data_IF_734669083399
#
_entry.id   IF_734669083399
#
_cell.length_a   1.000
_cell.length_b   1.000
_cell.length_c   1.000
_cell.angle_alpha   90.00
_cell.angle_beta   90.00
_cell.angle_gamma   90.00
#
_symmetry.space_group_name_H-M   'P 1'
#
loop_
_entity.id
_entity.type
_entity.pdbx_description
1 polymer ?
#
# COMPACT_ATOMS: atom_id res chain seq x y z
N UNK A 1 23.81 -6.90 -21.17
CA UNK A 1 22.22 -6.90 -20.67
C UNK A 1 21.37 -5.86 -20.25
N UNK A 2 20.09 -6.34 -20.83
CA UNK A 2 18.71 -4.69 -21.55
C UNK A 2 18.17 -5.20 -19.97
N UNK A 3 17.92 -4.05 -19.14
CA UNK A 3 17.19 -3.38 -18.23
C UNK A 3 16.19 -2.32 -18.28
N UNK A 4 15.42 -2.22 -16.86
CA UNK A 4 14.20 -1.04 -17.05
C UNK A 4 14.20 -0.28 -15.61
N UNK A 5 13.37 0.67 -15.74
CA UNK A 5 13.70 1.24 -14.83
C UNK A 5 11.88 2.26 -14.73
N UNK A 6 11.09 1.46 -13.59
CA UNK A 6 9.72 1.70 -14.19
C UNK A 6 9.08 2.80 -13.07
N UNK A 7 9.07 4.00 -13.53
CA UNK A 7 8.48 5.23 -12.55
C UNK A 7 6.87 5.13 -12.49
N UNK A 8 6.57 5.28 -11.61
CA UNK A 8 5.06 5.60 -11.42
C UNK A 8 4.70 7.19 -11.30
N UNK A 9 4.16 7.36 -12.75
CA UNK A 9 3.76 8.90 -12.76
C UNK A 9 2.07 9.15 -13.13
N UNK A 10 1.73 8.36 -12.47
CA UNK A 10 0.29 8.47 -12.55
C UNK A 10 -0.38 7.72 -10.82
N UNK A 11 -1.32 8.62 -10.22
CA UNK A 11 -2.12 7.32 -9.50
C UNK A 11 -3.09 6.43 -9.79
N UNK A 12 -3.07 5.42 -8.64
CA UNK A 12 -3.73 4.24 -9.64
C UNK A 12 -4.09 3.65 -8.02
N UNK A 13 -4.67 2.86 -8.02
CA UNK A 13 -5.44 1.80 -6.87
C UNK A 13 -4.52 0.92 -6.47
N UNK A 14 -4.18 0.28 -5.47
CA UNK A 14 -3.84 -0.44 -4.46
C UNK A 14 -3.43 -1.97 -5.58
N UNK A 15 -4.73 -2.54 -5.75
CA UNK A 15 -4.86 -3.48 -6.40
C UNK A 15 -4.24 -3.31 -8.05
N UNK A 16 -4.74 -2.16 -8.24
CA UNK A 16 -3.88 -2.25 -10.19
C UNK A 16 -2.47 -2.37 -9.85
N UNK A 17 -1.45 -1.55 -8.48
CA UNK A 17 -0.12 -1.11 -8.36
C UNK A 17 0.48 -2.56 -8.26
N UNK A 18 -0.04 -3.54 -7.48
CA UNK A 18 -0.08 -4.94 -7.60
C UNK A 18 -0.16 -5.85 -8.60
N UNK A 19 -1.22 -5.39 -9.62
CA UNK A 19 -1.37 -6.59 -10.62
C UNK A 19 -0.47 -6.04 -11.73
N UNK A 20 -0.16 -4.80 -11.75
CA UNK A 20 1.48 -4.58 -11.97
C UNK A 20 2.93 -5.28 -12.18
N UNK A 21 2.74 -5.22 -10.72
CA UNK A 21 3.90 -5.86 -10.25
C UNK A 21 4.24 -7.58 -10.94
N UNK A 22 2.95 -8.10 -10.71
CA UNK A 22 2.88 -9.59 -11.12
C UNK A 22 2.76 -9.31 -12.38
N UNK A 23 2.25 -8.69 -13.22
CA UNK A 23 2.48 -8.27 -14.90
C UNK A 23 4.04 -8.25 -15.63
N UNK A 24 4.92 -7.40 -14.98
CA UNK A 24 6.09 -7.12 -15.20
C UNK A 24 6.80 -8.44 -14.87
N UNK A 25 6.23 -8.90 -13.75
CA UNK A 25 7.09 -10.42 -13.06
C UNK A 25 6.75 -11.94 -14.22
N UNK A 26 5.37 -11.78 -15.22
CA UNK A 26 5.32 -12.65 -16.45
C UNK A 26 5.51 -12.08 -17.46
N UNK A 27 5.70 -10.61 -17.78
CA UNK A 27 6.70 -10.57 -18.86
C UNK A 27 7.94 -10.42 -19.02
N UNK A 28 8.78 -9.77 -18.07
CA UNK A 28 10.21 -9.32 -17.78
C UNK A 28 11.03 -10.04 -19.08
N UNK A 29 11.34 -11.55 -18.33
CA UNK A 29 12.00 -12.27 -19.12
C UNK A 29 12.13 -12.80 -20.38
N UNK A 30 10.60 -13.04 -20.81
CA UNK A 30 10.18 -13.20 -22.32
C UNK A 30 10.48 -12.01 -23.18
N UNK A 31 10.44 -10.67 -22.80
CA UNK A 31 10.64 -9.62 -23.19
C UNK A 31 12.20 -9.26 -23.69
N UNK A 32 13.24 -10.35 -22.71
CA UNK A 32 14.50 -9.71 -23.31
C UNK A 32 15.25 -9.17 -22.46
N UNK A 33 14.54 -8.92 -21.05
CA UNK A 33 14.96 -8.27 -19.69
C UNK A 33 15.88 -9.30 -18.69
N UNK A 34 16.87 -8.65 -18.36
CA UNK A 34 17.65 -9.45 -17.38
C UNK A 34 17.72 -8.78 -15.68
N UNK A 35 17.25 -7.48 -16.06
CA UNK A 35 16.98 -6.77 -14.78
C UNK A 35 15.95 -5.82 -14.79
N UNK A 36 15.64 -5.22 -13.63
CA UNK A 36 14.12 -3.93 -13.55
C UNK A 36 14.36 -3.55 -12.12
N UNK A 37 14.17 -2.23 -12.03
CA UNK A 37 13.50 -1.61 -10.55
C UNK A 37 12.25 -0.80 -11.03
N UNK A 38 11.43 -0.78 -10.08
CA UNK A 38 10.12 -0.33 -9.66
C UNK A 38 10.25 0.52 -8.43
N UNK A 39 10.19 1.69 -8.21
CA UNK A 39 9.73 2.77 -7.12
C UNK A 39 7.96 3.36 -6.99
N UNK A 40 6.90 2.99 -6.22
CA UNK A 40 5.88 3.28 -6.03
C UNK A 40 5.38 3.50 -4.90
N UNK A 41 3.89 4.04 -5.32
CA UNK A 41 3.35 4.46 -3.87
C UNK A 41 1.97 3.93 -3.95
N UNK A 42 1.01 3.76 -3.40
CA UNK A 42 -0.46 3.16 -3.04
C UNK A 42 -0.84 4.04 -2.48
N UNK A 43 -2.21 4.66 -2.33
CA UNK A 43 -3.35 4.94 -1.93
C UNK A 43 -3.38 4.14 -0.13
N UNK A 44 -3.82 4.57 0.72
CA UNK A 44 -4.30 4.22 1.54
C UNK A 44 -4.97 2.55 1.70
N UNK A 45 -4.15 1.80 2.18
CA UNK A 45 -4.49 0.64 2.00
C UNK A 45 -3.52 -0.44 2.80
N UNK A 46 -4.41 -1.63 3.04
CA UNK A 46 -3.80 -2.72 4.33
C UNK A 46 -3.88 -3.74 2.94
N UNK A 47 -2.35 -4.19 2.70
CA UNK A 47 -1.93 -5.33 1.98
C UNK A 47 -1.59 -6.63 2.82
N UNK A 48 -2.26 -7.57 2.62
CA UNK A 48 -2.78 -9.02 3.10
C UNK A 48 -1.23 -8.96 2.40
N UNK A 49 -0.42 -10.32 2.96
CA UNK A 49 0.46 -11.68 2.19
C UNK A 49 -0.43 -12.64 1.76
N UNK A 50 -0.07 -13.15 0.83
CA UNK A 50 -0.64 -14.28 0.48
C UNK A 50 -1.40 -15.32 1.20
N UNK A 51 -0.53 -15.73 2.23
CA UNK A 51 -1.13 -16.69 2.81
C UNK A 51 -1.56 -15.92 4.37
N UNK A 52 -2.09 -14.39 4.04
CA UNK A 52 -2.34 -14.26 5.45
C UNK A 52 -3.96 -13.93 6.05
N UNK A 53 -4.51 -14.36 7.01
CA UNK A 53 -5.82 -14.46 7.03
C UNK A 53 -6.17 -13.18 7.53
N UNK A 54 -7.42 -12.35 7.16
CA UNK A 54 -7.67 -10.48 7.22
C UNK A 54 -7.72 -10.73 8.68
N UNK A 55 -8.79 -11.89 9.16
CA UNK A 55 -9.26 -12.13 10.57
C UNK A 55 -8.30 -11.75 11.77
N UNK A 56 -7.20 -12.18 11.47
CA UNK A 56 -6.24 -12.88 12.42
C UNK A 56 -4.75 -11.21 12.52
N UNK A 57 -5.12 -10.37 11.29
CA UNK A 57 -4.03 -9.16 11.28
C UNK A 57 -4.73 -7.89 11.08
N UNK A 58 -6.04 -8.26 11.01
CA UNK A 58 -6.73 -6.65 10.34
C UNK A 58 -7.99 -6.69 11.80
N UNK A 59 -8.32 -5.12 12.11
CA UNK A 59 -8.88 -4.81 13.63
C UNK A 59 -10.36 -5.52 12.89
N UNK A 60 -11.32 -6.06 13.53
CA UNK A 60 -12.80 -6.38 13.10
C UNK A 60 -13.65 -5.07 12.48
N UNK A 61 -13.56 -3.97 13.52
CA UNK A 61 -13.97 -2.55 12.78
C UNK A 61 -13.98 -2.29 11.44
N UNK A 62 -12.70 -2.47 10.47
CA UNK A 62 -11.68 -2.22 9.66
C UNK A 62 -12.28 -3.76 8.57
N UNK A 63 -12.31 -4.44 8.89
CA UNK A 63 -13.26 -5.54 8.40
C UNK A 63 -14.37 -5.29 7.74
N UNK A 64 -15.23 -4.94 8.86
CA UNK A 64 -16.62 -5.11 9.14
C UNK A 64 -17.36 -3.92 8.08
N UNK A 65 -16.66 -2.43 8.25
CA UNK A 65 -16.80 -1.39 7.21
C UNK A 65 -16.16 -1.46 5.62
N UNK A 66 -14.75 -2.84 5.37
CA UNK A 66 -14.81 -2.67 3.73
C UNK A 66 -15.66 -3.70 3.53
N UNK A 67 -16.08 -4.54 3.93
CA UNK A 67 -17.42 -5.45 3.58
C UNK A 67 -19.01 -4.60 3.04
N UNK A 68 -19.39 -3.81 4.45
CA UNK A 68 -20.00 -3.11 4.32
C UNK A 68 -20.17 -1.89 3.28
N UNK A 69 -19.05 -1.39 2.35
CA UNK A 69 -19.31 -0.45 1.38
C UNK A 69 -18.86 -1.10 0.50
N UNK A 70 -18.95 -2.65 0.28
CA UNK A 70 -19.15 -3.10 -0.83
C UNK A 70 -20.47 -3.80 -1.17
N UNK A 71 -21.20 -4.32 -0.14
CA UNK A 71 -22.79 -4.10 -0.25
C UNK A 71 -23.58 -3.25 -0.89
N UNK A 72 -23.15 -1.63 -0.27
CA UNK A 72 -23.97 -0.39 -0.90
C UNK A 72 -23.37 -0.13 -2.14
N UNK A 73 -22.76 -0.72 -3.10
CA UNK A 73 -22.15 -0.25 -4.32
C UNK A 73 -22.77 -1.51 -5.11
N UNK A 74 -23.33 -2.77 -4.32
CA UNK A 74 -24.24 -3.72 -4.81
C UNK A 74 -25.90 -3.43 -5.11
N UNK A 75 -26.33 -2.70 -4.00
CA UNK A 75 -27.11 -1.97 -4.27
C UNK A 75 -27.92 -0.57 -5.06
N UNK A 76 -26.95 -0.11 -5.29
CA UNK A 76 -26.86 0.93 -6.09
C UNK A 76 -26.87 0.73 -7.69
N UNK A 77 -26.95 -0.52 -8.30
CA UNK A 77 -27.10 -0.97 -9.03
C UNK A 77 -28.04 -1.89 -9.50
N UNK A 78 -29.35 -1.16 -10.16
CA UNK A 78 -30.58 -1.57 -10.55
C UNK A 78 -32.30 -1.80 -9.94
N UNK A 79 -33.64 -1.76 -9.80
CA UNK A 79 -33.34 -0.77 -10.93
C UNK A 79 -34.73 0.65 -11.20
N UNK A 80 -33.97 1.10 -12.26
CA UNK A 80 -34.44 2.37 -13.42
C UNK A 80 -35.36 1.60 -14.28
N UNK A 81 -35.99 0.83 -14.34
CA UNK A 81 -36.83 0.30 -15.33
C UNK A 81 -37.93 -0.40 -15.03
N UNK A 82 -38.83 0.69 -14.60
CA UNK A 82 -40.57 0.69 -14.73
C UNK A 82 -40.87 2.44 -15.08
N UNK A 83 -41.06 2.79 -15.71
CA UNK A 83 -42.16 3.61 -16.00
C UNK A 83 -41.82 4.92 -16.96
N UNK A 84 -41.90 4.40 -18.28
CA UNK A 84 -42.04 5.09 -19.29
C UNK A 84 -43.83 4.87 -19.97
N UNK A 85 -44.71 5.03 -18.87
CA UNK A 85 -46.18 4.95 -19.98
C UNK A 85 -47.37 5.67 -19.30
N UNK A 86 -47.56 7.04 -19.74
CA UNK A 86 -48.88 7.80 -19.44
C UNK A 86 -49.12 8.92 -18.68
N UNK A 87 -49.41 9.88 -19.27
CA UNK A 87 -49.62 11.48 -18.70
C UNK A 87 -48.86 12.02 -17.84
N UNK A 88 -49.03 13.32 -18.69
CA UNK A 88 -50.27 14.38 -18.79
C UNK A 88 -49.12 15.57 -19.37
N UNK A 89 -50.37 15.75 -20.45
CA UNK A 89 -50.23 17.08 -21.12
C UNK A 89 -51.14 17.82 -20.03
N UNK A 90 -50.66 19.16 -20.41
CA UNK A 90 -51.23 20.55 -19.75
C UNK A 90 -50.84 21.29 -18.70
N UNK A 91 -50.34 22.53 -19.41
CA UNK A 91 -50.54 24.15 -19.19
C UNK A 91 -50.05 24.32 -17.76
N UNK A 92 -48.80 25.66 -18.02
CA UNK A 92 -49.00 26.85 -18.01
C UNK A 92 -49.98 27.45 -16.34
N UNK A 93 -48.85 28.17 -15.35
CA UNK A 93 -49.07 29.84 -15.68
C UNK A 93 -48.01 29.98 -14.51
N UNK A 94 -47.27 30.78 -14.77
CA UNK A 94 -47.01 32.37 -14.29
C UNK A 94 -46.51 31.87 -12.87
N UNK A 95 -45.72 33.31 -12.32
CA UNK A 95 -45.17 33.84 -12.35
C UNK A 95 -43.93 34.47 -11.26
N UNK A 96 -43.11 35.14 -11.31
CA UNK A 96 -42.30 36.58 -10.83
C UNK A 96 -41.74 35.91 -9.27
N UNK A 97 -40.38 35.79 -8.81
CA UNK A 97 -39.28 36.86 -8.76
C UNK A 97 -39.06 37.32 -7.37
N UNK A 98 -38.46 37.74 -7.16
CA UNK A 98 -37.44 38.49 -6.30
C UNK A 98 -37.83 38.69 -4.66
N UNK A 99 -36.96 38.82 -3.90
CA UNK A 99 -35.43 39.04 -3.86
C UNK A 99 -35.05 39.32 -2.29
N UNK A 100 -33.98 38.92 -1.80
CA UNK A 100 -33.56 39.99 -0.86
C UNK A 100 -33.79 40.00 0.94
N UNK A 101 -33.18 39.39 1.41
CA UNK A 101 -31.70 39.48 2.09
C UNK A 101 -32.43 40.52 3.70
N UNK A 102 -31.78 40.32 4.93
CA UNK A 102 -30.90 40.62 5.64
C UNK A 102 -32.21 41.36 6.89
N UNK A 103 -32.20 41.23 8.23
CA UNK A 103 -30.91 41.66 9.21
C UNK A 103 -31.61 41.45 11.11
N UNK A 104 -30.18 40.64 11.53
CA UNK A 104 -30.31 41.40 13.05
C UNK A 104 -30.61 40.28 14.19
N UNK A 105 -29.96 39.29 14.93
CA UNK A 105 -29.46 39.34 16.24
C UNK A 105 -30.77 38.75 17.39
N UNK A 106 -30.54 37.71 18.28
CA UNK A 106 -30.29 38.07 19.27
C UNK A 106 -29.99 36.37 19.98
N UNK A 107 -29.44 36.22 21.46
CA UNK A 107 -29.03 35.54 22.07
C UNK A 107 -30.02 35.64 23.18
N UNK A 108 -30.23 34.71 24.16
CA UNK A 108 -29.62 35.06 25.54
C UNK A 108 -29.74 33.29 26.02
N UNK A 109 -28.84 32.35 27.15
CA UNK A 109 -28.90 31.94 28.20
C UNK A 109 -29.57 30.72 28.58
N UNK A 110 -29.08 29.93 28.98
CA UNK A 110 -29.06 28.86 29.96
C UNK A 110 -29.78 28.81 31.05
N UNK A 111 -30.89 27.63 31.50
CA UNK A 111 -31.47 27.48 32.55
C UNK A 111 -30.95 25.91 32.44
N UNK A 112 -30.47 25.54 34.14
CA UNK A 112 -30.09 24.13 34.34
C UNK A 112 -31.31 23.17 34.74
N UNK A 113 -30.96 21.70 34.95
CA UNK A 113 -32.17 20.92 35.41
C UNK A 113 -31.93 19.39 35.64
N UNK A 114 -31.20 18.99 36.61
CA UNK A 114 -30.55 17.36 37.21
C UNK A 114 -30.83 16.76 37.06
N UNK A 115 -30.30 15.26 37.06
CA UNK A 115 -30.21 14.07 37.42
C UNK A 115 -30.98 12.82 36.07
N UNK A 116 -30.24 11.81 36.07
CA UNK A 116 -29.94 10.92 36.87
C UNK A 116 -28.93 9.60 35.90
N UNK A 117 -28.04 8.97 37.12
CA UNK A 117 -27.53 7.89 36.56
C UNK A 117 -26.67 6.95 35.51
N UNK A 118 -25.41 7.21 35.75
CA UNK A 118 -24.37 6.25 35.91
C UNK A 118 -24.61 4.81 34.86
N UNK A 119 -24.09 4.60 33.73
CA UNK A 119 -23.14 4.24 32.96
C UNK A 119 -22.14 4.08 31.49
N UNK A 120 -21.35 4.69 31.01
CA UNK A 120 -20.13 4.49 30.30
C UNK A 120 -19.41 5.58 29.79
N UNK A 121 -18.16 5.84 31.32
CA UNK A 121 -17.07 6.23 30.96
C UNK A 121 -16.15 5.29 30.93
N UNK A 122 -15.89 4.82 29.51
CA UNK A 122 -15.31 3.98 28.63
C UNK A 122 -14.35 4.25 27.29
N UNK A 123 -15.33 5.28 26.91
CA UNK A 123 -14.80 5.58 25.30
C UNK A 123 -13.94 6.60 25.34
N UNK A 124 -12.33 6.59 25.54
CA UNK A 124 -11.70 7.63 25.09
C UNK A 124 -11.39 7.32 24.11
N UNK A 125 -12.06 8.59 23.20
CA UNK A 125 -11.58 8.29 21.97
C UNK A 125 -10.41 8.29 21.44
N UNK A 126 -10.07 7.12 20.47
CA UNK A 126 -9.24 7.19 19.37
C UNK A 126 -8.90 8.04 18.32
N UNK A 127 -8.01 8.57 18.60
CA UNK A 127 -8.32 10.10 16.80
C UNK A 127 -9.05 9.00 15.98
N UNK A 128 -10.18 9.20 15.26
CA UNK A 128 -10.33 8.58 14.32
C UNK A 128 -10.11 9.49 13.19
N UNK A 129 -8.70 8.68 12.13
CA UNK A 129 -8.13 8.86 11.25
C UNK A 129 -9.30 9.79 10.11
N UNK A 130 -9.23 10.74 9.84
CA UNK A 130 -10.52 11.60 8.65
C UNK A 130 -10.89 10.62 7.83
N UNK A 131 -11.88 10.62 7.82
CA UNK A 131 -13.11 10.38 6.49
C UNK A 131 -12.43 9.49 5.35
N UNK A 132 -11.25 8.82 5.37
CA UNK A 132 -10.68 8.01 3.95
C UNK A 132 -10.44 6.57 5.07
N UNK A 133 -11.52 5.61 4.58
CA UNK A 133 -11.22 4.13 4.84
C UNK A 133 -9.99 3.53 3.82
N UNK A 134 -9.04 2.61 4.71
CA UNK A 134 -8.05 1.89 3.92
C UNK A 134 -9.17 0.87 2.70
N UNK A 135 -8.78 0.43 1.26
CA UNK A 135 -8.70 -0.57 0.69
C UNK A 135 -8.15 -1.85 1.11
N UNK A 136 -8.72 -3.04 1.21
CA UNK A 136 -7.87 -4.22 1.71
C UNK A 136 -7.70 -4.89 0.30
N UNK A 137 -6.14 -5.24 -0.12
CA UNK A 137 -5.93 -5.72 -1.42
C UNK A 137 -5.28 -7.15 -0.65
N UNK A 138 -4.86 -7.87 -1.87
CA UNK A 138 -3.90 -8.93 -1.46
C UNK A 138 -2.63 -9.04 -2.69
N UNK A 139 -1.63 -9.36 -1.89
CA UNK A 139 -0.52 -9.25 -2.64
C UNK A 139 0.13 -10.70 -3.31
N UNK A 140 1.19 -11.09 -4.07
CA UNK A 140 1.44 -12.32 -4.90
C UNK A 140 2.45 -12.74 -3.98
N UNK A 141 3.09 -11.92 -3.21
CA UNK A 141 4.34 -12.97 -2.02
C UNK A 141 3.88 -13.31 -0.83
N UNK A 142 4.15 -13.90 -0.35
CA UNK A 142 4.05 -14.23 1.24
C UNK A 142 4.56 -13.07 2.13
N UNK A 143 4.94 -13.48 3.41
CA UNK A 143 4.64 -12.40 4.61
C UNK A 143 3.60 -11.70 5.38
N UNK A 144 4.05 -11.07 6.38
CA UNK A 144 2.99 -10.53 6.97
C UNK A 144 1.86 -9.05 6.18
N UNK A 145 0.78 -8.81 6.79
CA UNK A 145 0.34 -7.50 6.38
C UNK A 145 0.88 -6.45 6.92
N UNK A 146 0.85 -5.78 5.63
CA UNK A 146 1.04 -3.83 5.79
C UNK A 146 0.42 -3.55 5.30
N UNK A 147 0.44 -1.83 6.10
CA UNK A 147 -0.51 -0.46 5.63
C UNK A 147 0.47 0.39 5.01
N UNK A 148 -0.11 1.22 3.64
CA UNK A 148 0.42 1.75 2.36
C UNK A 148 -0.48 3.01 2.72
N UNK A 149 0.37 4.15 2.57
CA UNK A 149 -0.40 5.54 2.47
C UNK A 149 0.83 6.13 1.74
N UNK A 150 0.09 7.29 0.38
CA UNK A 150 0.43 7.87 -0.65
C UNK A 150 1.70 8.44 -0.20
N UNK A 151 1.86 9.35 1.17
CA UNK A 151 2.89 10.30 1.30
C UNK A 151 3.58 9.66 2.44
N UNK A 152 3.32 9.03 3.17
CA UNK A 152 4.16 8.25 4.55
C UNK A 152 4.59 7.22 4.42
N UNK A 153 4.74 6.52 3.32
CA UNK A 153 5.40 5.29 2.53
C UNK A 153 6.09 5.63 1.16
N UNK A 154 7.30 4.59 0.76
CA UNK A 154 7.77 4.31 -0.14
C UNK A 154 7.28 2.81 -0.44
N UNK A 155 7.03 2.26 -1.93
CA UNK A 155 7.46 0.96 -2.43
C UNK A 155 8.76 0.98 -3.29
N UNK A 156 9.50 -0.12 -3.07
CA UNK A 156 10.62 -0.20 -4.38
C UNK A 156 9.77 -2.23 -4.30
N UNK A 157 10.68 -2.02 -5.89
CA UNK A 157 10.54 -3.72 -6.19
C UNK A 157 11.80 -3.90 -7.53
N UNK A 158 12.51 -5.01 -7.13
CA UNK A 158 13.42 -5.28 -7.79
C UNK A 158 13.06 -6.84 -8.87
N UNK A 159 13.47 -6.57 -10.00
CA UNK A 159 13.06 -7.66 -10.87
C UNK A 159 14.41 -8.00 -10.89
N UNK A 160 14.72 -9.60 -11.38
CA UNK A 160 15.84 -10.16 -11.25
C UNK A 160 15.77 -12.02 -12.14
N UNK A 161 16.36 -12.06 -13.70
CA UNK A 161 16.14 -12.68 -14.14
C UNK A 161 17.17 -13.99 -13.85
N UNK A 162 16.41 -15.34 -13.12
CA UNK A 162 17.19 -16.24 -12.62
C UNK A 162 18.64 -16.50 -13.55
N UNK A 163 18.68 -16.15 -15.29
CA UNK A 163 19.82 -16.78 -15.69
C UNK A 163 21.11 -15.64 -16.05
N UNK A 164 20.64 -14.43 -15.48
CA UNK A 164 21.66 -13.21 -15.24
C UNK A 164 21.93 -13.75 -13.38
N UNK A 165 21.53 -14.25 -12.76
CA UNK A 165 22.22 -14.29 -11.17
C UNK A 165 21.14 -15.62 -10.78
N UNK A 166 21.47 -16.78 -11.14
CA UNK A 166 21.25 -18.56 -10.84
C UNK A 166 20.99 -18.41 -9.12
N UNK A 167 22.14 -17.64 -8.65
CA UNK A 167 22.71 -17.83 -7.31
C UNK A 167 21.23 -17.23 -6.31
N UNK A 168 20.55 -16.60 -7.10
CA UNK A 168 19.70 -15.78 -6.26
C UNK A 168 17.72 -16.89 -6.38
N UNK A 169 17.92 -18.07 -6.93
CA UNK A 169 17.37 -19.17 -6.85
C UNK A 169 17.18 -19.38 -5.44
N UNK A 170 18.19 -19.81 -4.46
CA UNK A 170 17.96 -19.73 -3.04
C UNK A 170 17.69 -18.57 -2.14
N UNK A 171 16.45 -18.73 -1.40
CA UNK A 171 16.08 -17.65 -1.02
C UNK A 171 16.54 -16.76 -0.11
N UNK A 172 17.51 -17.52 0.91
CA UNK A 172 18.22 -17.10 1.74
C UNK A 172 19.07 -15.73 1.18
N UNK A 173 19.84 -16.26 0.04
CA UNK A 173 21.10 -15.46 -1.24
C UNK A 173 20.06 -14.60 -1.73
N UNK A 174 18.69 -14.61 -2.08
CA UNK A 174 18.15 -13.50 -2.75
C UNK A 174 17.61 -12.44 -1.83
N UNK A 175 17.61 -12.93 -0.20
CA UNK A 175 17.11 -12.13 0.50
C UNK A 175 18.27 -10.99 1.00
N UNK A 176 19.31 -12.25 1.15
CA UNK A 176 20.68 -11.45 1.41
C UNK A 176 20.96 -10.20 0.02
N UNK A 177 21.20 -10.58 -0.91
CA UNK A 177 21.19 -10.01 -2.17
C UNK A 177 20.37 -8.29 -2.07
N UNK A 178 19.09 -8.75 -2.14
CA UNK A 178 18.26 -7.38 -2.12
C UNK A 178 18.50 -6.61 -0.92
N UNK A 179 18.67 -6.92 0.24
CA UNK A 179 18.60 -6.37 1.52
C UNK A 179 19.83 -5.34 1.62
N UNK A 180 20.71 -6.16 0.91
CA UNK A 180 22.18 -5.42 1.20
C UNK A 180 22.39 -4.13 -0.10
N UNK A 181 21.71 -4.33 -0.87
CA UNK A 181 21.13 -2.97 -2.00
C UNK A 181 20.45 -2.16 -1.34
N UNK A 182 19.53 -2.35 -0.51
CA UNK A 182 18.29 -1.25 0.24
C UNK A 182 19.57 -0.61 0.95
N UNK A 183 20.04 -1.68 2.39
CA UNK A 183 21.02 -0.72 2.98
C UNK A 183 21.93 -0.26 2.55
N UNK A 184 23.08 -0.27 1.37
CA UNK A 184 23.86 0.36 0.82
C UNK A 184 23.24 1.84 0.51
N UNK A 185 21.94 1.51 -0.57
CA UNK A 185 21.32 3.09 -0.47
C UNK A 185 21.13 4.20 0.75
N UNK A 186 20.51 3.54 1.87
CA UNK A 186 20.58 3.79 2.55
C UNK A 186 21.29 4.75 3.44
N UNK A 187 22.71 3.83 3.61
CA UNK A 187 24.14 4.65 3.77
C UNK A 187 24.32 5.74 3.46
N UNK A 188 23.88 5.73 1.98
CA UNK A 188 24.61 7.03 1.42
C UNK A 188 23.26 8.14 1.80
N UNK A 189 22.68 8.15 2.54
CA UNK A 189 21.62 8.95 3.38
C UNK A 189 22.18 8.96 4.81
N UNK A 190 23.19 8.62 5.23
CA UNK A 190 23.77 8.15 6.60
C UNK A 190 23.00 7.60 7.40
N UNK A 191 21.97 6.71 6.66
CA UNK A 191 21.47 5.23 7.47
C UNK A 191 22.10 3.96 7.86
N UNK A 192 22.61 3.70 8.81
CA UNK A 192 22.73 2.59 9.76
C UNK A 192 22.13 1.84 9.79
N UNK A 193 21.42 0.79 8.81
CA UNK A 193 20.49 0.16 8.95
C UNK A 193 20.56 -1.33 8.93
N UNK A 194 20.31 -2.59 9.50
CA UNK A 194 20.68 -3.61 9.70
C UNK A 194 19.91 -4.47 9.11
N UNK A 195 19.72 -5.60 8.56
CA UNK A 195 18.55 -6.88 8.44
C UNK A 195 18.53 -7.45 9.92
N UNK A 196 17.24 -7.94 9.71
CA UNK A 196 16.62 -8.25 10.89
C UNK A 196 15.46 -9.64 11.15
N UNK A 197 15.24 -10.47 11.38
CA UNK A 197 14.61 -11.20 11.07
C UNK A 197 14.60 -12.17 10.05
N UNK A 198 13.88 -12.41 9.60
CA UNK A 198 13.73 -13.29 8.05
C UNK A 198 13.71 -11.81 7.04
N UNK A 199 13.35 -10.88 6.82
CA UNK A 199 13.24 -9.81 6.00
C UNK A 199 13.21 -7.56 6.72
N UNK A 200 13.23 -8.22 7.28
CA UNK A 200 12.86 -6.77 8.23
C UNK A 200 14.42 -5.94 7.51
N UNK A 201 14.38 -4.65 7.44
CA UNK A 201 15.25 -3.22 8.25
C UNK A 201 15.35 -3.09 8.91
N UNK A 202 15.96 -2.64 10.39
CA UNK A 202 15.95 -2.38 11.51
C UNK A 202 16.75 -1.24 11.51
N UNK A 203 16.92 -0.25 12.25
CA UNK A 203 17.83 0.73 12.98
C UNK A 203 17.79 0.73 14.52
N UNK A 204 18.87 1.18 15.01
CA UNK A 204 19.32 1.86 16.43
C UNK A 204 18.75 2.97 16.96
N UNK A 205 17.57 2.92 17.58
CA UNK A 205 16.83 3.67 17.90
C UNK A 205 16.51 3.96 19.67
N UNK A 206 17.52 4.85 20.71
CA UNK A 206 17.91 4.82 21.76
C UNK A 206 17.84 3.12 22.46
N UNK A 207 19.10 2.94 21.78
CA UNK A 207 19.26 1.33 22.05
C UNK A 207 18.52 0.33 21.61
N UNK A 208 17.29 0.76 21.11
CA UNK A 208 16.33 -0.78 20.63
C UNK A 208 16.56 -0.60 18.81
N UNK A 209 16.44 -2.04 18.42
CA UNK A 209 16.14 -1.82 16.95
C UNK A 209 14.81 -2.00 16.76
N UNK A 210 14.87 -1.04 16.06
CA UNK A 210 13.17 -0.60 15.01
C UNK A 210 13.03 -0.81 14.11
N UNK A 211 11.99 -1.16 13.18
CA UNK A 211 11.86 -2.15 11.92
C UNK A 211 11.44 -0.80 11.09
N UNK A 212 12.24 -0.22 10.29
CA UNK A 212 12.21 0.78 9.30
C UNK A 212 11.60 0.55 7.71
N UNK A 213 11.20 -0.92 7.26
CA UNK A 213 11.19 -2.01 5.96
C UNK A 213 10.66 -3.33 6.23
N UNK A 214 9.78 -3.76 5.45
CA UNK A 214 9.16 -4.89 5.69
C UNK A 214 9.33 -5.10 4.25
N UNK A 215 10.12 -6.46 3.96
CA UNK A 215 10.28 -6.86 2.40
C UNK A 215 9.93 -8.62 2.52
N UNK A 216 9.32 -8.51 0.98
CA UNK A 216 9.33 -10.05 0.70
C UNK A 216 8.91 -10.13 -0.74
N UNK A 217 8.95 -11.28 -1.25
CA UNK A 217 9.56 -11.80 -2.79
C UNK A 217 8.69 -12.89 -2.76
N UNK A 218 8.42 -13.31 -4.26
CA UNK A 218 7.81 -14.39 -5.20
C UNK A 218 8.61 -14.87 -6.45
N UNK A 219 8.22 -15.57 -6.75
CA UNK A 219 9.13 -16.45 -8.21
C UNK A 219 8.29 -16.65 -9.17
N UNK A 220 8.43 -16.16 -10.53
CA UNK A 220 7.47 -16.08 -11.82
C UNK A 220 8.15 -15.94 -12.92
N UNK A 221 8.17 -16.92 -14.02
CA UNK A 221 8.60 -17.07 -14.87
C UNK A 221 10.40 -17.19 -15.56
N UNK A 222 10.89 -17.84 -14.45
CA UNK A 222 12.67 -17.51 -14.29
C UNK A 222 13.28 -16.25 -13.64
N UNK A 223 12.32 -15.55 -13.31
CA UNK A 223 12.51 -14.38 -12.35
C UNK A 223 12.48 -14.47 -10.33
N UNK A 224 13.01 -13.60 -9.89
CA UNK A 224 12.47 -12.96 -8.84
C UNK A 224 12.41 -11.71 -8.96
N UNK A 225 10.97 -12.02 -7.76
CA UNK A 225 10.97 -10.35 -7.90
C UNK A 225 10.27 -10.04 -6.17
N UNK A 226 11.47 -9.05 -6.01
CA UNK A 226 11.61 -8.27 -4.49
C UNK A 226 11.28 -7.35 -4.22
N UNK A 227 10.06 -7.34 -3.11
CA UNK A 227 10.19 -5.90 -2.88
C UNK A 227 9.83 -5.82 -1.31
N UNK A 228 10.01 -4.17 -1.11
CA UNK A 228 9.82 -3.69 0.25
C UNK A 228 9.31 -2.40 0.68
N UNK A 229 9.00 -2.16 1.50
CA UNK A 229 8.52 -0.88 2.08
C UNK A 229 9.64 0.20 2.57
N UNK A 230 9.67 1.32 3.20
CA UNK A 230 10.29 2.17 3.83
C UNK A 230 9.10 3.23 4.36
N UNK A 231 9.04 3.10 5.96
CA UNK A 231 8.40 4.12 6.57
C UNK A 231 9.23 5.67 6.49
N UNK A 232 8.22 6.08 5.67
CA UNK A 232 8.53 7.65 5.94
C UNK A 232 8.31 8.85 6.67
N UNK A 233 7.31 8.72 7.13
CA UNK A 233 6.60 9.30 8.44
C UNK A 233 6.08 8.52 9.76
N UNK A 234 6.13 9.51 10.81
CA UNK A 234 5.42 8.79 11.85
C UNK A 234 4.24 8.71 11.66
N UNK A 235 3.11 9.67 11.20
CA UNK A 235 1.60 9.19 11.31
C UNK A 235 1.62 7.86 10.39
N UNK A 236 2.42 7.23 9.69
CA UNK A 236 1.69 5.41 9.18
C UNK A 236 1.84 5.04 10.58
N UNK A 237 2.59 5.01 11.70
CA UNK A 237 2.97 4.16 12.63
C UNK A 237 1.72 3.96 13.85
N UNK A 238 0.75 5.31 13.77
CA UNK A 238 0.05 5.48 14.27
C UNK A 238 -1.59 4.85 13.59
N UNK A 239 -1.68 4.75 12.21
CA UNK A 239 -2.55 3.97 11.33
C UNK A 239 -2.20 2.41 11.33
N UNK A 240 -1.02 1.42 11.99
CA UNK A 240 -0.59 0.80 11.43
C UNK A 240 -1.07 0.01 13.07
N UNK A 241 -1.17 0.89 13.99
CA UNK A 241 -1.52 0.56 15.20
C UNK A 241 -3.31 0.83 15.63
N UNK A 242 -3.80 1.69 14.53
CA UNK A 242 -5.20 1.51 14.36
C UNK A 242 -5.81 1.10 13.27
N UNK A 243 -5.53 0.07 12.43
CA UNK A 243 -5.81 -0.59 11.46
C UNK A 243 -5.57 -2.25 11.54
N UNK A 244 -4.12 -2.45 12.74
CA UNK A 244 -4.05 -3.73 12.39
C UNK A 244 -4.02 -4.75 13.64
N UNK A 245 -4.50 -5.67 14.37
CA UNK A 245 -4.15 -6.75 14.95
C UNK A 245 -2.48 -6.89 15.43
N UNK A 246 -2.22 -7.38 16.70
CA UNK A 246 -0.58 -7.43 16.87
C UNK A 246 -0.62 -8.86 15.93
N UNK A 247 0.23 -8.73 15.24
CA UNK A 247 0.70 -10.08 14.54
C UNK A 247 0.79 -11.22 14.96
N UNK A 248 -0.03 -12.57 14.54
CA UNK A 248 -0.13 -13.79 14.93
C UNK A 248 1.63 -14.49 14.71
N UNK A 249 2.29 -13.89 14.14
CA UNK A 249 3.86 -14.68 14.30
C UNK A 249 4.78 -13.14 13.76
N UNK A 250 5.77 -13.14 14.68
CA UNK A 250 6.38 -11.76 15.11
C UNK A 250 7.85 -12.46 14.87
N UNK A 251 8.61 -11.59 14.53
CA UNK A 251 10.16 -12.05 14.40
C UNK A 251 10.83 -11.68 16.10
N UNK A 252 11.73 -12.77 16.04
CA UNK A 252 12.63 -12.75 17.60
C UNK A 252 12.75 -11.58 17.98
N UNK A 253 13.62 -10.14 17.43
CA UNK A 253 14.07 -9.21 17.99
C UNK A 253 12.72 -8.08 18.62
N UNK A 254 11.16 -8.61 17.64
CA UNK A 254 9.88 -7.50 18.21
C UNK A 254 9.79 -7.57 19.82
N UNK A 255 9.99 -9.04 20.81
CA UNK A 255 9.68 -9.14 21.77
C UNK A 255 8.56 -8.65 22.36
N UNK A 256 7.73 -9.25 21.91
CA UNK A 256 6.33 -8.75 22.32
C UNK A 256 5.88 -7.01 22.17
N UNK A 257 6.50 -6.54 21.52
CA UNK A 257 6.18 -4.83 21.15
C UNK A 257 4.92 -5.11 20.82
N UNK A 258 4.68 -3.85 20.87
CA UNK A 258 3.69 -3.12 20.16
C UNK A 258 3.87 -2.41 18.99
N UNK A 259 3.02 -1.92 18.30
CA UNK A 259 3.10 -1.86 16.95
C UNK A 259 4.18 -0.22 16.75
N UNK A 260 4.22 0.45 17.59
CA UNK A 260 4.12 1.60 18.36
C UNK A 260 5.61 1.85 18.27
N UNK A 261 5.73 0.84 19.24
CA UNK A 261 7.15 0.66 19.67
C UNK A 261 8.22 0.03 19.34
N UNK A 262 7.70 -0.86 18.05
CA UNK A 262 8.52 -1.93 17.47
C UNK A 262 9.08 -1.48 16.02
N UNK A 263 8.10 -0.78 15.18
CA UNK A 263 8.28 0.33 14.00
C UNK A 263 9.29 1.51 14.69
N UNK A 264 9.59 2.26 13.17
CA UNK A 264 9.75 3.31 13.76
C UNK A 264 10.26 4.32 12.11
N UNK A 265 10.23 5.22 11.97
CA UNK A 265 9.92 6.44 10.41
C UNK A 265 11.40 6.36 10.30
N UNK A 266 11.86 6.80 8.89
CA UNK A 266 12.57 7.42 8.97
C UNK A 266 12.62 9.14 9.15
N UNK A 267 14.22 9.11 9.24
CA UNK A 267 14.09 11.10 9.77
C UNK A 267 14.06 12.05 9.02
N UNK A 268 13.40 12.79 9.50
CA UNK A 268 12.71 14.02 8.53
C UNK A 268 13.26 14.96 7.24
N UNK A 269 14.91 14.61 7.53
CA UNK A 269 15.65 14.68 6.09
C UNK A 269 15.59 14.37 5.22
N UNK A 270 15.37 12.55 5.42
CA UNK A 270 15.32 11.51 4.30
C UNK A 270 14.84 12.27 2.98
N UNK A 271 15.57 12.26 2.02
CA UNK A 271 14.91 12.23 0.69
C UNK A 271 14.55 10.82 -0.15
N UNK A 272 12.92 10.64 -0.08
CA UNK A 272 12.90 9.15 -0.96
C UNK A 272 13.12 9.79 -2.81
N UNK A 273 13.68 10.60 -2.92
CA UNK A 273 14.13 10.94 -4.20
C UNK A 273 15.68 10.37 -4.49
N UNK A 274 16.14 10.98 -3.68
CA UNK A 274 17.85 10.47 -3.89
C UNK A 274 17.89 8.95 -3.45
N UNK A 275 16.81 8.40 -2.31
CA UNK A 275 16.84 7.30 -2.17
C UNK A 275 17.00 5.76 -3.85
N UNK A 276 15.46 6.60 -3.68
CA UNK A 276 15.24 5.99 -5.89
C UNK A 276 16.75 6.09 -6.53
N UNK A 277 17.31 7.27 -6.92
CA UNK A 277 18.11 7.18 -7.47
C UNK A 277 19.34 6.48 -6.88
N UNK A 278 20.01 6.51 -5.79
CA UNK A 278 20.81 5.61 -4.74
C UNK A 278 20.32 4.02 -5.02
N UNK A 279 19.06 3.83 -4.76
CA UNK A 279 19.26 2.68 -5.32
C UNK A 279 18.99 1.74 -6.57
N UNK A 280 18.81 2.88 -7.81
CA UNK A 280 19.09 2.54 -8.96
C UNK A 280 20.72 2.26 -8.93
N UNK A 281 21.34 3.36 -8.88
CA UNK A 281 22.55 3.32 -8.95
C UNK A 281 23.42 2.13 -8.44
N UNK A 282 23.03 1.67 -6.79
CA UNK A 282 23.35 0.61 -6.79
C UNK A 282 23.14 -0.80 -6.92
N UNK A 283 22.06 -1.18 -7.43
CA UNK A 283 21.67 -1.99 -8.31
C UNK A 283 22.08 -2.18 -9.53
N UNK A 284 21.80 -0.56 -10.17
CA UNK A 284 23.35 -1.11 -11.57
C UNK A 284 24.64 -1.58 -11.49
N UNK A 285 25.48 -1.00 -10.46
CA UNK A 285 26.76 -1.48 -10.01
C UNK A 285 27.03 -3.08 -9.36
N UNK A 286 25.61 -3.53 -8.77
CA UNK A 286 25.57 -4.94 -8.12
C UNK A 286 25.74 -5.31 -9.59
N UNK A 287 25.23 -5.43 -10.76
CA UNK A 287 25.48 -6.16 -12.26
C UNK A 287 25.99 -5.03 -13.37
N UNK A 288 27.08 -5.29 -12.96
CA UNK A 288 28.35 -4.53 -13.98
C UNK A 288 28.01 -3.47 -14.93
N UNK A 289 26.99 -2.65 -14.21
CA UNK A 289 26.28 -1.39 -15.27
C UNK A 289 26.76 -0.05 -14.72
N UNK A 290 26.69 0.91 -15.88
CA UNK A 290 26.60 1.93 -14.98
C UNK A 290 25.64 2.82 -14.84
N UNK A 291 24.53 1.97 -15.14
CA UNK A 291 22.99 2.83 -14.88
C UNK A 291 21.80 1.78 -14.95
N UNK A 292 21.06 1.88 -14.46
CA UNK A 292 19.21 1.12 -14.76
C UNK A 292 18.55 2.11 -15.74
N UNK A 293 17.69 0.95 -16.51
CA UNK A 293 17.11 1.70 -17.70
C UNK A 293 17.96 1.96 -18.95
N UNK A 294 17.70 0.48 -20.14
CA UNK A 294 17.72 0.67 -21.46
C UNK A 294 16.68 1.63 -21.91
N UNK A 295 16.93 2.27 -23.27
CA UNK A 295 15.66 2.96 -23.96
C UNK A 295 14.56 2.14 -23.36
N UNK A 296 13.23 3.22 -23.64
CA UNK A 296 11.91 3.29 -23.30
C UNK A 296 11.28 2.13 -24.65
N UNK A 297 10.95 1.16 -24.07
CA UNK A 297 10.64 0.33 -24.81
C UNK A 297 8.41 0.49 -24.63
N UNK A 298 8.21 1.00 -25.74
CA UNK A 298 6.10 1.24 -25.23
C UNK A 298 5.63 -0.33 -26.03
N UNK A 299 6.41 -1.14 -26.42
CA UNK A 299 6.19 -2.78 -26.66
C UNK A 299 6.07 -3.54 -25.22
N UNK A 300 6.90 -3.73 -24.32
CA UNK A 300 6.64 -3.97 -23.20
C UNK A 300 5.94 -3.21 -22.59
N UNK A 301 5.82 -2.13 -22.07
CA UNK A 301 5.37 -0.95 -21.12
C UNK A 301 3.56 -1.53 -22.07
N UNK A 302 3.12 -1.53 -23.10
CA UNK A 302 1.55 -1.74 -23.27
C UNK A 302 1.29 -3.25 -23.09
N UNK A 303 2.24 -4.29 -23.15
CA UNK A 303 1.72 -5.75 -22.94
C UNK A 303 1.75 -5.82 -21.36
N UNK A 304 2.76 -5.42 -20.54
CA UNK A 304 2.42 -5.28 -19.06
C UNK A 304 1.27 -4.40 -18.66
N UNK A 305 0.86 -3.28 -19.02
CA UNK A 305 -0.32 -2.69 -18.91
C UNK A 305 -1.38 -3.48 -18.89
N UNK A 306 -1.71 -3.86 -20.44
CA UNK A 306 -2.63 -4.99 -20.88
C UNK A 306 -2.85 -5.95 -20.38
N UNK A 307 -1.67 -6.70 -19.54
CA UNK A 307 -2.12 -8.06 -19.04
C UNK A 307 -2.19 -7.80 -17.11
N UNK A 308 -1.94 -6.26 -16.63
CA UNK A 308 -2.23 -5.77 -15.66
C UNK A 308 -3.30 -5.66 -15.63
N UNK A 309 -4.38 -5.21 -16.65
CA UNK A 309 -5.68 -4.86 -16.41
C UNK A 309 -6.38 -6.40 -16.18
N UNK A 310 -5.75 -6.98 -17.31
CA UNK A 310 -6.73 -8.67 -16.63
C UNK A 310 -6.37 -9.59 -15.50
N UNK A 311 -5.11 -9.18 -14.97
CA UNK A 311 -4.94 -9.51 -13.54
C UNK A 311 -5.81 -8.65 -12.65
N UNK A 312 -5.83 -7.24 -12.92
CA UNK A 312 -6.78 -6.71 -12.12
C UNK A 312 -8.20 -7.01 -11.93
N UNK A 313 -8.70 -7.37 -13.24
CA UNK A 313 -10.25 -7.82 -13.57
C UNK A 313 -10.50 -9.47 -13.03
N UNK A 314 -9.37 -10.05 -13.00
CA UNK A 314 -9.96 -11.50 -12.79
C UNK A 314 -8.90 -12.13 -11.34
N UNK A 315 -7.91 -11.44 -10.72
CA UNK A 315 -7.37 -11.46 -9.36
C UNK A 315 -7.80 -10.86 -8.67
N UNK A 316 -6.93 -9.37 -9.07
CA UNK A 316 -6.89 -8.24 -7.65
C UNK A 316 -8.12 -7.62 -7.12
N UNK A 317 -8.96 -7.48 -8.01
CA UNK A 317 -10.16 -7.01 -7.17
C UNK A 317 -11.09 -8.07 -7.03
N UNK A 318 -10.83 -9.71 -6.74
CA UNK A 318 -12.30 -10.31 -6.69
C UNK A 318 -11.76 -10.48 -4.82
N UNK A 319 -12.96 -10.79 -4.43
CA UNK A 319 -13.24 -11.28 -2.74
C UNK A 319 -12.41 -12.33 -2.76
N UNK A 320 -12.59 -13.49 -3.34
CA UNK A 320 -12.05 -14.72 -3.25
C UNK A 320 -10.70 -14.72 -3.34
N UNK A 321 -9.53 -13.90 -3.73
CA UNK A 321 -8.64 -14.25 -3.92
C UNK A 321 -8.03 -13.05 -2.79
N UNK A 322 -8.50 -11.64 -2.44
CA UNK A 322 -8.37 -11.22 -0.98
C UNK A 322 -8.61 -11.60 -0.02
N UNK A 323 -9.85 -12.29 0.25
CA UNK A 323 -9.86 -12.89 1.37
C UNK A 323 -9.12 -14.75 1.93
N UNK A 324 -9.48 -15.54 0.56
CA UNK A 324 -9.12 -16.54 -0.16
C UNK A 324 -10.12 -17.67 1.11
N UNK A 325 -11.07 -17.05 0.63
CA UNK A 325 -12.57 -17.98 1.07
C UNK A 325 -12.68 -18.91 0.33
#
# INVERSE_FOLDING_TARGET
MRTFAFLQNSKRSASYNLAIEEAIGLHFVSSGYGAGLRIWRNPLSIVLGLSERAEDTVLPEVLRNFMGSGEKEKSAVLPEILNVTLESEKSRTNSIASENRNSISKNPKEISGINDSDSIRGFKSRKRFDKEFPTIVRRASGGGTVVHHPEENLNFTFFVSLDVKPELYKVKESYGYFLGLVISALKRQTLSASCRGKSDLAILEQGLEKKISGNAQFRKRNAVIHHGTLILKPSLIERVSGLLKHPPEEPEYRKNRKHSDFVTSLPNDFSPLKFGQDLSHVFAESLGLFRMGSEKDLRFTKAVLKEAKRLLENKYSKMDFIFRD
#
